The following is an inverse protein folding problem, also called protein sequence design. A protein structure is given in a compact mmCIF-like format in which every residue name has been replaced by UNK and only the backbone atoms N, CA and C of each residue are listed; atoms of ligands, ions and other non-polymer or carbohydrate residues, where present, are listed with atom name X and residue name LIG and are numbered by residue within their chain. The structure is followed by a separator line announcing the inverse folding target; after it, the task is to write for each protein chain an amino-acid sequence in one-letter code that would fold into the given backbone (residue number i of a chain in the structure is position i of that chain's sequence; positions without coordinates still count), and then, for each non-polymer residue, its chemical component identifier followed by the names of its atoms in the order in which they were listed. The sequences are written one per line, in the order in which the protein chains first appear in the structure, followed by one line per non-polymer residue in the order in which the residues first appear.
data_IF_005395855777
#
_entry.id   IF_005395855777
#
_cell.length_a   1.000
_cell.length_b   1.000
_cell.length_c   1.000
_cell.angle_alpha   90.00
_cell.angle_beta   90.00
_cell.angle_gamma   90.00
#
_symmetry.space_group_name_H-M   'P 1'
#
loop_
_entity.id
_entity.type
_entity.pdbx_description
1 polymer ?
#
# COMPACT_ATOMS: atom_id res chain seq x y z
N UNK A 1 9.25 -21.99 35.83
CA UNK A 1 9.43 -20.18 35.89
C UNK A 1 7.96 -19.95 35.77
N UNK A 2 7.29 -19.57 36.74
CA UNK A 2 6.22 -18.81 36.80
C UNK A 2 6.39 -17.22 36.00
N UNK A 3 6.62 -16.89 34.62
CA UNK A 3 6.21 -15.86 33.68
C UNK A 3 5.15 -15.13 34.55
N UNK A 4 5.00 -14.14 35.52
CA UNK A 4 4.22 -13.26 35.76
C UNK A 4 3.35 -12.26 34.78
N UNK A 5 2.78 -12.63 33.99
CA UNK A 5 2.31 -11.20 33.70
C UNK A 5 1.12 -10.47 33.94
N UNK A 6 2.08 -9.27 33.87
CA UNK A 6 1.71 -8.29 34.64
C UNK A 6 0.64 -7.93 33.96
N UNK A 7 -0.71 -7.39 34.38
CA UNK A 7 -1.89 -6.70 33.78
C UNK A 7 -1.35 -5.86 32.06
N UNK A 8 -0.31 -4.77 32.44
CA UNK A 8 0.01 -4.22 31.90
C UNK A 8 0.67 -4.64 30.07
N UNK A 9 0.75 -6.10 30.49
CA UNK A 9 1.50 -7.11 29.20
C UNK A 9 0.09 -7.61 28.46
N UNK A 10 -0.68 -7.23 28.59
CA UNK A 10 -2.33 -8.42 28.29
C UNK A 10 -2.80 -7.29 27.23
N UNK A 11 -2.79 -8.00 26.08
CA UNK A 11 -3.53 -7.28 24.94
C UNK A 11 -4.74 -7.90 24.91
N UNK A 12 -5.49 -6.93 24.29
CA UNK A 12 -7.33 -7.82 23.47
C UNK A 12 -6.72 -7.22 22.35
N UNK A 13 -7.00 -8.98 22.12
CA UNK A 13 -6.88 -8.65 20.08
C UNK A 13 -8.41 -7.61 19.34
N UNK A 14 -9.44 -8.43 20.33
CA UNK A 14 -11.17 -7.38 19.75
C UNK A 14 -11.14 -6.31 20.02
N UNK A 15 -10.68 -6.06 21.11
CA UNK A 15 -10.78 -4.54 21.47
C UNK A 15 -9.80 -3.30 20.66
N UNK A 16 -8.78 -4.20 20.29
CA UNK A 16 -8.02 -3.01 19.23
C UNK A 16 -8.36 -3.20 17.49
N UNK A 17 -8.86 -4.31 17.40
CA UNK A 17 -9.62 -4.69 16.20
C UNK A 17 -10.87 -3.38 16.38
N UNK A 18 -11.60 -3.31 16.98
CA UNK A 18 -12.92 -2.63 17.19
C UNK A 18 -12.41 -0.86 17.21
N UNK A 19 -11.50 -0.30 17.50
CA UNK A 19 -10.77 0.57 17.88
C UNK A 19 -10.19 1.24 16.66
N UNK A 20 -9.48 -0.04 15.62
CA UNK A 20 -9.69 1.02 14.48
C UNK A 20 -10.44 0.75 13.44
N UNK A 21 -11.89 0.14 13.85
CA UNK A 21 -12.46 0.14 13.08
C UNK A 21 -12.61 -0.12 11.41
N UNK A 22 -12.04 -1.07 11.38
CA UNK A 22 -11.20 -1.63 10.04
C UNK A 22 -12.39 -2.62 9.63
N UNK A 23 -12.82 -3.21 10.45
CA UNK A 23 -13.98 -3.90 10.01
C UNK A 23 -15.09 -3.09 9.12
N UNK A 24 -15.76 -2.03 9.80
CA UNK A 24 -16.50 -0.90 8.79
C UNK A 24 -16.28 -1.04 6.96
N UNK A 25 -14.78 -0.99 6.73
CA UNK A 25 -13.79 -1.03 5.52
C UNK A 25 -14.11 -2.58 4.64
N UNK A 26 -14.14 -3.51 5.83
CA UNK A 26 -14.10 -4.72 5.08
C UNK A 26 -15.52 -5.22 4.94
N UNK A 27 -16.32 -4.48 5.57
CA UNK A 27 -17.78 -5.04 5.24
C UNK A 27 -18.34 -3.86 3.90
N UNK A 28 -17.93 -2.55 3.72
CA UNK A 28 -17.65 -1.87 2.35
C UNK A 28 -17.26 -2.79 1.33
N UNK A 29 -16.39 -3.53 1.14
CA UNK A 29 -15.43 -4.41 0.36
C UNK A 29 -16.19 -5.37 0.13
N UNK A 30 -16.90 -5.97 0.87
CA UNK A 30 -17.72 -7.10 0.93
C UNK A 30 -18.71 -7.11 0.28
N UNK A 31 -19.72 -5.28 0.22
CA UNK A 31 -20.42 -4.91 -0.49
C UNK A 31 -21.01 -4.38 -2.21
N UNK A 32 -19.44 -3.84 -1.77
CA UNK A 32 -19.10 -3.09 -3.36
C UNK A 32 -18.25 -4.11 -4.12
N UNK A 33 -17.84 -4.88 -3.77
CA UNK A 33 -16.94 -5.99 -4.79
C UNK A 33 -18.25 -7.55 -5.25
N UNK A 34 -18.55 -7.56 -6.25
CA UNK A 34 -19.41 -8.70 -5.90
C UNK A 34 -18.85 -9.71 -6.70
N UNK A 35 -18.53 -11.03 -5.66
CA UNK A 35 -17.53 -11.89 -5.95
C UNK A 35 -15.85 -11.93 -5.46
N UNK A 36 -15.11 -12.19 -6.27
CA UNK A 36 -13.39 -11.65 -5.75
C UNK A 36 -13.06 -12.59 -3.87
N UNK A 37 -13.69 -13.52 -4.30
CA UNK A 37 -13.46 -14.49 -2.72
C UNK A 37 -11.97 -14.03 -2.60
N UNK A 38 -11.21 -14.51 -3.44
CA UNK A 38 -9.76 -14.62 -3.18
C UNK A 38 -8.62 -13.74 -3.18
N UNK A 39 -9.29 -12.34 -3.19
CA UNK A 39 -9.17 -10.93 -3.11
C UNK A 39 -9.43 -10.55 -1.99
N UNK A 40 -10.80 -10.61 -1.70
CA UNK A 40 -11.41 -10.31 -0.36
C UNK A 40 -10.72 -11.36 0.95
N UNK A 41 -10.29 -12.25 0.59
CA UNK A 41 -9.65 -12.96 1.93
C UNK A 41 -7.98 -12.76 1.71
N UNK A 42 -7.24 -12.59 0.87
CA UNK A 42 -5.89 -11.22 0.78
C UNK A 42 -5.62 -10.36 1.49
N UNK A 43 -7.45 -9.91 1.61
CA UNK A 43 -7.18 -8.47 2.05
C UNK A 43 -7.39 -8.76 3.41
N UNK A 44 -8.10 -9.32 4.19
CA UNK A 44 -8.25 -9.86 5.22
C UNK A 44 -7.05 -10.24 5.94
N UNK A 45 -6.38 -11.04 5.23
CA UNK A 45 -5.20 -11.51 5.88
C UNK A 45 -4.10 -10.45 5.90
N UNK A 46 -3.62 -9.85 5.01
CA UNK A 46 -2.70 -8.64 4.89
C UNK A 46 -3.47 -7.67 6.21
N UNK A 47 -5.15 -6.85 6.64
CA UNK A 47 -5.28 -6.26 7.22
C UNK A 47 -4.97 -6.73 8.32
N UNK A 48 -5.10 -8.37 8.85
CA UNK A 48 -4.65 -9.21 10.06
C UNK A 48 -3.43 -8.88 10.43
N UNK A 49 -2.46 -9.12 9.35
CA UNK A 49 -0.94 -9.23 9.62
C UNK A 49 -0.64 -8.09 10.50
N UNK A 50 -1.16 -6.77 10.06
CA UNK A 50 -0.88 -5.63 10.46
C UNK A 50 -1.36 -5.06 11.72
N UNK A 51 -2.57 -5.54 11.56
CA UNK A 51 -3.16 -5.31 13.35
C UNK A 51 -2.31 -5.92 14.23
N UNK A 52 -1.64 -7.25 14.01
CA UNK A 52 -0.84 -7.86 14.74
C UNK A 52 0.77 -7.55 14.87
N UNK A 53 1.24 -6.75 13.87
CA UNK A 53 2.30 -5.71 13.63
C UNK A 53 2.20 -4.48 14.44
N UNK A 54 1.03 -4.23 14.23
CA UNK A 54 1.13 -2.36 15.26
C UNK A 54 0.46 -3.16 16.73
N UNK A 55 0.19 -3.98 16.73
CA UNK A 55 0.06 -4.35 18.56
C UNK A 55 1.38 -4.90 18.90
N UNK A 56 2.39 -5.47 18.08
CA UNK A 56 3.96 -5.64 18.68
C UNK A 56 4.78 -4.84 18.91
N UNK A 57 4.33 -3.50 18.19
CA UNK A 57 5.08 -2.33 18.09
C UNK A 57 4.54 -1.63 19.10
N UNK A 58 3.21 -1.78 19.38
CA UNK A 58 2.49 -1.21 20.91
C UNK A 58 3.14 -1.92 21.89
N UNK A 59 3.43 -2.95 21.96
CA UNK A 59 4.57 -3.19 23.01
C UNK A 59 6.31 -3.50 22.98
N UNK A 60 6.21 -2.64 21.74
CA UNK A 60 8.35 -2.80 22.08
C UNK A 60 8.47 -3.91 21.51
N UNK A 61 7.91 -5.03 21.18
CA UNK A 61 8.54 -6.09 20.73
C UNK A 61 8.99 -5.78 19.61
N UNK A 62 10.59 -6.27 19.05
CA UNK A 62 11.04 -6.33 17.64
C UNK A 62 10.12 -6.98 16.90
N UNK A 63 9.85 -6.15 15.98
CA UNK A 63 9.35 -6.47 14.91
C UNK A 63 9.71 -5.68 13.49
N UNK A 64 10.18 -6.45 12.31
CA UNK A 64 10.44 -5.98 11.23
C UNK A 64 9.35 -5.15 10.50
N UNK A 65 9.57 -3.82 9.70
CA UNK A 65 8.68 -3.29 8.92
C UNK A 65 8.07 -4.00 8.18
N UNK A 66 6.74 -4.46 8.06
CA UNK A 66 6.47 -5.54 7.04
C UNK A 66 6.90 -4.86 5.57
N UNK A 67 7.02 -5.20 4.29
CA UNK A 67 6.68 -4.58 2.90
C UNK A 67 5.69 -4.03 2.43
N UNK A 68 4.87 -3.00 2.48
CA UNK A 68 3.44 -2.93 2.13
C UNK A 68 3.13 -2.13 1.00
N UNK A 69 4.49 -2.76 0.16
CA UNK A 69 4.45 -2.48 -1.37
C UNK A 69 3.68 -3.82 -1.95
N UNK A 70 2.56 -3.86 -2.78
CA UNK A 70 1.66 -4.79 -3.45
C UNK A 70 1.78 -4.67 -5.09
N UNK A 71 1.50 -6.03 -5.82
CA UNK A 71 1.15 -5.78 -6.94
C UNK A 71 -0.72 -6.58 -7.30
N UNK A 72 -1.48 -5.43 -7.98
CA UNK A 72 -2.60 -6.09 -8.34
C UNK A 72 -2.28 -6.52 -9.84
N UNK A 73 -2.51 -7.77 -9.76
CA UNK A 73 -2.75 -8.35 -11.16
C UNK A 73 -4.16 -8.91 -11.14
N UNK A 74 -4.53 -8.98 -13.18
CA UNK A 74 -5.50 -9.54 -13.50
C UNK A 74 -6.49 -8.37 -14.37
N UNK A 75 -7.34 -8.74 -14.99
CA UNK A 75 -7.93 -8.13 -16.25
C UNK A 75 -8.50 -6.57 -16.32
N UNK A 76 -8.11 -6.31 -16.95
CA UNK A 76 -9.74 -4.96 -16.83
C UNK A 76 -11.13 -5.07 -16.55
N UNK A 77 -11.46 -4.05 -15.43
CA UNK A 77 -12.94 -3.68 -15.02
C UNK A 77 -12.56 -5.06 -13.80
N UNK A 78 -11.72 -5.85 -13.03
CA UNK A 78 -11.70 -6.24 -12.24
C UNK A 78 -12.13 -6.02 -10.82
N UNK A 79 -12.16 -4.32 -10.53
CA UNK A 79 -12.08 -3.88 -9.37
C UNK A 79 -10.88 -3.51 -8.96
N UNK A 80 -9.64 -3.30 -9.51
CA UNK A 80 -7.78 -3.40 -8.72
C UNK A 80 -8.30 -2.29 -8.52
N UNK A 81 -8.47 -1.38 -8.88
CA UNK A 81 -8.70 0.58 -8.63
C UNK A 81 -9.45 0.67 -6.88
N UNK A 82 -10.91 0.37 -6.95
CA UNK A 82 -11.38 -0.29 -5.79
C UNK A 82 -10.78 -0.70 -4.60
N UNK A 83 -10.66 -1.69 -4.82
CA UNK A 83 -9.56 -2.11 -3.89
C UNK A 83 -8.17 -1.82 -3.33
N UNK A 84 -7.67 -1.40 -4.33
CA UNK A 84 -6.51 -0.35 -4.04
C UNK A 84 -6.73 1.14 -3.08
N UNK A 85 -7.94 1.65 -3.71
CA UNK A 85 -8.60 2.68 -2.45
C UNK A 85 -9.19 2.14 -1.08
N UNK A 86 -9.75 0.74 -0.98
CA UNK A 86 -9.97 0.44 0.52
C UNK A 86 -8.46 -0.45 0.75
N UNK A 87 -7.99 -0.65 0.06
CA UNK A 87 -6.48 -0.82 1.09
C UNK A 87 -5.81 0.60 1.53
N UNK A 88 -5.76 1.34 0.87
CA UNK A 88 -5.23 3.18 1.38
C UNK A 88 -6.39 3.06 2.73
N UNK A 89 -7.42 3.02 3.00
CA UNK A 89 -7.74 3.05 3.82
C UNK A 89 -7.69 2.22 4.83
N UNK A 90 -7.58 1.02 5.05
CA UNK A 90 -6.85 0.03 6.10
C UNK A 90 -6.03 0.16 6.32
N UNK A 91 -4.60 0.86 5.38
CA UNK A 91 -3.53 1.17 5.91
C UNK A 91 -3.66 2.38 6.83
N UNK A 92 -4.68 3.35 6.72
CA UNK A 92 -4.46 4.72 7.38
C UNK A 92 -5.02 4.30 8.52
N UNK A 93 -6.28 3.69 8.50
CA UNK A 93 -7.17 3.10 10.06
C UNK A 93 -6.38 2.29 10.91
N UNK A 94 -5.30 1.90 10.39
CA UNK A 94 -4.18 0.96 10.83
C UNK A 94 -2.93 1.49 11.38
N UNK A 95 -3.01 3.17 10.84
CA UNK A 95 -1.99 3.76 11.29
C UNK A 95 -0.20 3.53 10.52
N UNK A 96 -0.32 3.32 9.59
CA UNK A 96 0.89 2.88 8.52
C UNK A 96 0.68 3.93 7.71
N UNK A 97 0.12 4.36 6.83
CA UNK A 97 0.16 5.90 6.06
C UNK A 97 -0.24 7.33 7.18
N UNK A 98 -0.14 7.96 7.14
CA UNK A 98 -1.02 9.47 7.66
C UNK A 98 -1.51 10.48 6.92
N UNK A 99 -2.29 9.75 5.66
CA UNK A 99 -3.36 10.04 4.81
C UNK A 99 -3.86 9.03 4.38
N UNK A 100 -5.48 8.59 4.29
CA UNK A 100 -5.94 7.91 3.69
C UNK A 100 -6.10 8.12 2.08
N UNK A 101 -5.00 8.60 0.97
CA UNK A 101 -5.48 9.03 0.04
C UNK A 101 -5.10 7.94 -0.82
N UNK A 102 -5.35 7.81 -2.09
CA UNK A 102 -4.64 7.30 -3.03
C UNK A 102 -4.75 8.19 -4.37
N UNK A 103 -3.39 8.21 -5.09
CA UNK A 103 -2.84 9.04 -5.91
C UNK A 103 -2.86 8.08 -7.13
N UNK A 104 -3.61 8.09 -7.88
CA UNK A 104 -3.46 6.99 -9.26
C UNK A 104 -3.28 7.43 -10.51
N UNK A 105 -2.00 7.35 -10.87
CA UNK A 105 -1.18 7.72 -12.16
C UNK A 105 -0.90 6.76 -12.75
N UNK A 106 -0.41 6.77 -14.26
CA UNK A 106 -0.78 6.37 -15.91
C UNK A 106 0.96 6.39 -15.78
N UNK A 107 1.29 5.75 -17.03
CA UNK A 107 2.97 6.12 -17.77
C UNK A 107 2.85 7.66 -17.66
N UNK A 108 2.11 8.03 -18.45
CA UNK A 108 2.07 9.54 -19.04
C UNK A 108 2.44 10.63 -17.51
N UNK A 109 2.02 10.24 -16.52
CA UNK A 109 2.06 11.08 -15.53
C UNK A 109 3.56 11.01 -14.65
N UNK A 110 4.29 9.84 -15.00
CA UNK A 110 5.65 9.66 -14.83
C UNK A 110 6.72 9.75 -15.71
N UNK A 111 6.33 9.61 -16.77
CA UNK A 111 7.31 9.93 -18.18
C UNK A 111 7.24 11.30 -18.51
N UNK A 112 8.21 11.73 -18.83
CA UNK A 112 8.25 12.95 -19.95
C UNK A 112 8.28 12.60 -21.25
N UNK A 113 8.39 14.08 -21.94
CA UNK A 113 8.48 13.71 -23.53
C UNK A 113 9.44 14.21 -23.85
N UNK A 114 10.20 14.89 -23.16
CA UNK A 114 11.98 14.98 -23.40
C UNK A 114 12.67 14.60 -22.58
N UNK A 115 14.20 14.21 -22.79
CA UNK A 115 14.91 14.13 -22.18
C UNK A 115 14.95 15.27 -21.37
N UNK A 116 15.72 14.38 -19.65
CA UNK A 116 15.84 15.41 -18.20
C UNK A 116 14.64 15.76 -17.78
N UNK A 117 13.48 15.57 -18.88
CA UNK A 117 11.84 15.92 -17.59
C UNK A 117 10.98 14.58 -17.12
N UNK A 118 11.58 13.40 -17.39
CA UNK A 118 10.96 11.86 -16.24
C UNK A 118 11.44 12.01 -15.30
N UNK A 119 12.40 12.53 -14.71
CA UNK A 119 12.92 12.53 -13.42
C UNK A 119 12.18 13.90 -12.68
N UNK A 120 12.00 15.20 -13.21
CA UNK A 120 11.51 15.83 -11.75
C UNK A 120 9.96 15.40 -11.86
N UNK A 121 9.30 14.68 -13.21
CA UNK A 121 8.05 14.71 -13.18
C UNK A 121 7.44 13.59 -12.12
N UNK A 122 8.62 12.35 -11.94
CA UNK A 122 8.17 11.20 -11.54
C UNK A 122 8.36 11.49 -9.58
N UNK A 123 9.49 12.95 -9.34
CA UNK A 123 9.28 13.09 -8.34
C UNK A 123 8.69 13.98 -8.02
N UNK A 124 7.72 14.84 -8.91
CA UNK A 124 6.68 15.24 -8.01
C UNK A 124 5.40 14.64 -7.71
N UNK A 125 4.92 13.51 -8.45
CA UNK A 125 4.29 12.71 -8.53
C UNK A 125 4.37 11.86 -7.06
N UNK A 126 5.56 11.82 -7.28
CA UNK A 126 6.03 11.16 -6.07
C UNK A 126 5.93 11.93 -4.62
N UNK A 127 6.41 12.87 -4.84
CA UNK A 127 5.87 14.13 -3.70
C UNK A 127 4.68 14.39 -3.15
N UNK A 128 3.24 14.58 -4.51
CA UNK A 128 1.78 14.12 -4.14
C UNK A 128 1.58 12.85 -3.43
N UNK A 129 2.25 11.79 -3.56
CA UNK A 129 1.70 10.23 -2.58
C UNK A 129 2.39 10.31 -1.77
N UNK A 130 3.21 11.25 -0.99
CA UNK A 130 3.74 11.17 -0.07
C UNK A 130 2.44 10.91 1.57
N UNK A 131 2.50 10.55 2.34
CA UNK A 131 1.93 10.00 3.46
C UNK A 131 0.71 9.13 3.28
N UNK A 132 0.50 9.21 1.89
CA UNK A 132 -0.45 8.32 1.02
C UNK A 132 -0.29 6.77 0.57
N UNK A 133 -1.46 6.62 -0.54
CA UNK A 133 -0.63 5.02 -1.66
C UNK A 133 -0.49 6.07 -2.93
N UNK A 134 0.47 5.67 -3.47
CA UNK A 134 0.84 5.31 -5.40
C UNK A 134 0.36 4.79 -5.89
N UNK A 135 -0.61 4.74 -6.83
CA UNK A 135 -1.36 3.41 -7.77
C UNK A 135 -0.88 3.96 -8.88
N UNK A 136 0.17 2.95 -9.11
CA UNK A 136 0.41 3.01 -11.07
C UNK A 136 -0.24 2.51 -11.48
N UNK A 137 -0.98 2.49 -12.65
CA UNK A 137 -1.80 1.85 -13.21
C UNK A 137 -1.04 1.35 -14.63
N UNK A 138 -1.22 -0.08 -15.21
CA UNK A 138 -0.59 -0.76 -15.93
C UNK A 138 1.16 -0.33 -16.17
N UNK A 139 1.70 -0.46 -15.29
CA UNK A 139 3.03 -0.32 -14.55
C UNK A 139 4.01 -0.84 -15.53
N UNK A 140 3.62 -1.99 -15.87
CA UNK A 140 4.35 -2.75 -17.27
C UNK A 140 4.78 -1.56 -18.49
N UNK A 141 4.02 -0.52 -19.05
CA UNK A 141 4.40 0.18 -19.86
C UNK A 141 5.24 1.24 -19.21
N UNK A 142 5.78 1.58 -18.04
CA UNK A 142 7.20 2.18 -17.98
C UNK A 142 8.23 1.47 -18.74
N UNK A 143 8.25 0.15 -18.75
CA UNK A 143 9.87 -0.41 -19.32
C UNK A 143 8.91 -0.52 -20.90
N UNK A 144 9.46 -0.02 -21.78
CA UNK A 144 9.74 -0.32 -23.05
C UNK A 144 10.92 -0.27 -24.27
N UNK A 145 11.68 -1.58 -23.92
CA UNK A 145 13.00 -1.68 -24.32
C UNK A 145 13.27 -1.68 -25.96
N UNK A 146 12.46 -1.93 -26.69
CA UNK A 146 12.06 -1.82 -27.83
C UNK A 146 12.81 -0.29 -28.37
N UNK A 147 12.65 1.02 -27.31
CA UNK A 147 12.29 2.42 -28.17
C UNK A 147 13.37 2.65 -27.69
N UNK A 148 14.53 3.17 -28.02
CA UNK A 148 15.62 3.81 -27.34
C UNK A 148 15.54 5.40 -27.21
N UNK A 149 14.25 5.72 -27.58
CA UNK A 149 13.84 7.31 -27.37
C UNK A 149 13.04 7.46 -25.83
N UNK A 150 12.69 6.04 -25.06
CA UNK A 150 11.73 6.09 -24.37
C UNK A 150 12.82 6.65 -23.00
N UNK A 151 12.15 7.04 -22.11
CA UNK A 151 12.69 7.72 -20.99
C UNK A 151 12.27 7.17 -19.66
N UNK A 152 11.64 5.97 -19.76
CA UNK A 152 10.55 5.52 -18.71
C UNK A 152 11.34 4.19 -17.97
N UNK A 153 12.44 3.96 -18.11
CA UNK A 153 13.66 3.61 -17.37
C UNK A 153 14.25 4.61 -15.88
N UNK A 154 13.90 5.69 -16.48
CA UNK A 154 14.40 6.58 -15.02
C UNK A 154 13.46 6.94 -14.92
N UNK A 155 12.16 6.99 -14.64
CA UNK A 155 11.30 6.73 -13.90
C UNK A 155 11.01 5.45 -13.21
N UNK A 156 10.90 4.30 -13.59
CA UNK A 156 11.67 2.89 -12.49
C UNK A 156 12.81 3.17 -11.81
N UNK A 157 14.00 3.27 -12.08
CA UNK A 157 15.22 3.48 -10.91
C UNK A 157 14.63 4.62 -10.02
N UNK A 158 13.94 5.77 -10.06
CA UNK A 158 13.50 6.91 -9.43
C UNK A 158 12.62 5.77 -8.45
N UNK A 159 11.66 5.30 -8.72
CA UNK A 159 10.70 4.32 -7.89
C UNK A 159 11.51 2.94 -7.06
N UNK A 160 12.02 2.89 -7.72
CA UNK A 160 13.06 1.41 -6.78
C UNK A 160 13.31 2.11 -5.69
N UNK A 161 14.41 3.44 -6.13
CA UNK A 161 14.86 3.89 -5.16
C UNK A 161 13.98 4.46 -3.87
N UNK A 162 13.22 4.76 -3.97
CA UNK A 162 11.92 5.53 -3.15
C UNK A 162 11.78 4.17 -2.08
N UNK A 163 10.93 2.90 -3.17
CA UNK A 163 10.63 1.47 -2.34
C UNK A 163 11.16 1.35 -1.78
N UNK A 164 13.01 1.52 -1.67
CA UNK A 164 13.85 0.92 -0.75
C UNK A 164 14.22 1.57 0.45
N UNK A 165 14.23 3.22 0.01
CA UNK A 165 14.29 4.34 1.49
C UNK A 165 12.96 4.66 2.10
N UNK A 166 11.77 3.86 1.64
CA UNK A 166 11.03 3.57 2.55
C UNK A 166 10.38 2.21 3.17
N UNK A 167 11.55 0.95 3.42
CA UNK A 167 10.90 0.20 3.97
C UNK A 167 11.55 0.62 5.11
N UNK A 168 12.20 1.17 5.94
CA UNK A 168 12.51 1.52 7.05
C UNK A 168 11.50 2.59 7.62
#
# INVERSE_FOLDING_TARGET
MDTIYTNNTLVNLQEEYDKTKIQEIIDELEKELIGLKPVKTRIKEIAALLLIDRLRNKLNLVSGSPGLHMSFTGSPGTGKTTVAMKMADILYRLGYIKKGHLLTVTRDDLVGQYIGHTAPKTKEVLKQAMGGVLFIDEAYYLYKPDNERDYGAEAIEILLQVMENQRE
#
